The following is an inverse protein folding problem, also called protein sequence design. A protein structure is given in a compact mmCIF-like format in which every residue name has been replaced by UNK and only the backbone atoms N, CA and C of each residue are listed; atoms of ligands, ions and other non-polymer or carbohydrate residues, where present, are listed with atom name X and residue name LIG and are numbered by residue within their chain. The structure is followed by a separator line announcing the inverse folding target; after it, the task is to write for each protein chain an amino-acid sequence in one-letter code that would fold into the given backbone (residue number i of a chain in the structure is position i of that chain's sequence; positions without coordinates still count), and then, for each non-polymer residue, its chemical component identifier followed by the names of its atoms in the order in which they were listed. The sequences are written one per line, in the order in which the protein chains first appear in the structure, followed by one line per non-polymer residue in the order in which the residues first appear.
data_IF_719495195197
#
_entry.id   IF_719495195197
#
_cell.length_a   1.000
_cell.length_b   1.000
_cell.length_c   1.000
_cell.angle_alpha   90.00
_cell.angle_beta   90.00
_cell.angle_gamma   90.00
#
_symmetry.space_group_name_H-M   'P 1'
#
loop_
_entity.id
_entity.type
_entity.pdbx_description
1 polymer ?
#
# COMPACT_ATOMS: atom_id res chain seq x y z
N UNK A 1 39.34 -17.28 -36.89
CA UNK A 1 39.34 -16.81 -36.07
C UNK A 1 37.72 -16.51 -35.13
N UNK A 2 37.64 -17.05 -34.17
CA UNK A 2 36.20 -17.42 -33.53
C UNK A 2 36.49 -16.05 -32.29
N UNK A 3 35.80 -15.22 -32.93
CA UNK A 3 35.00 -14.08 -31.88
C UNK A 3 34.26 -14.39 -30.77
N UNK A 4 35.23 -14.50 -29.86
CA UNK A 4 34.35 -15.00 -28.57
C UNK A 4 33.79 -13.88 -28.16
N UNK A 5 32.54 -13.62 -27.93
CA UNK A 5 31.39 -12.95 -27.79
C UNK A 5 31.15 -13.08 -26.13
N UNK A 6 32.09 -12.49 -25.32
CA UNK A 6 32.30 -12.26 -24.05
C UNK A 6 30.98 -11.18 -23.92
N UNK A 7 29.60 -11.97 -23.42
CA UNK A 7 28.20 -11.53 -22.90
C UNK A 7 29.12 -10.65 -21.81
N UNK A 8 28.46 -8.80 -21.63
CA UNK A 8 28.74 -8.26 -20.64
C UNK A 8 28.14 -8.97 -19.52
N UNK A 9 29.00 -9.41 -18.11
CA UNK A 9 28.48 -9.68 -17.01
C UNK A 9 27.71 -8.82 -16.87
N UNK A 10 26.19 -8.81 -17.14
CA UNK A 10 25.07 -8.62 -16.27
C UNK A 10 25.38 -7.73 -15.07
N UNK A 11 25.76 -6.54 -14.84
CA UNK A 11 25.99 -6.13 -13.21
C UNK A 11 25.02 -6.23 -12.64
N UNK A 12 25.43 -7.34 -11.74
CA UNK A 12 24.65 -8.24 -10.69
C UNK A 12 24.58 -6.57 -9.54
N UNK A 13 22.92 -6.61 -8.83
CA UNK A 13 22.22 -5.52 -8.14
C UNK A 13 22.97 -6.00 -6.38
N UNK A 14 22.67 -5.20 -5.38
CA UNK A 14 22.99 -5.80 -4.27
C UNK A 14 21.78 -6.71 -3.68
N UNK A 15 20.84 -6.70 -4.55
CA UNK A 15 19.97 -7.76 -4.36
C UNK A 15 19.90 -9.43 -5.20
N UNK A 16 21.11 -9.65 -5.78
CA UNK A 16 21.49 -10.61 -5.56
C UNK A 16 20.66 -11.04 -7.57
N UNK A 17 20.20 -10.12 -7.77
CA UNK A 17 19.74 -10.24 -9.30
C UNK A 17 20.06 -9.36 -10.51
N UNK A 18 20.23 -9.46 -11.68
CA UNK A 18 20.16 -8.51 -13.14
C UNK A 18 18.80 -6.99 -12.79
N UNK A 19 19.58 -6.60 -13.35
CA UNK A 19 18.54 -5.36 -13.56
C UNK A 19 17.44 -5.29 -14.08
N UNK A 20 16.25 -4.89 -14.10
CA UNK A 20 14.77 -5.42 -14.80
C UNK A 20 14.78 -4.55 -16.14
N UNK A 21 15.32 -5.76 -17.21
CA UNK A 21 15.21 -5.41 -18.45
C UNK A 21 14.21 -4.36 -18.91
N UNK A 22 14.48 -3.18 -19.11
CA UNK A 22 13.92 -2.16 -19.57
C UNK A 22 13.11 -1.87 -21.36
N UNK A 23 12.19 -2.72 -22.24
CA UNK A 23 12.26 -2.59 -23.60
C UNK A 23 12.30 -0.93 -24.10
N UNK A 24 11.90 -0.01 -23.12
CA UNK A 24 11.73 1.32 -23.48
C UNK A 24 12.63 2.11 -23.56
N UNK A 25 13.70 1.87 -22.36
CA UNK A 25 14.45 3.10 -22.23
C UNK A 25 14.74 3.75 -21.27
N UNK A 26 13.70 3.87 -20.72
CA UNK A 26 13.36 5.17 -19.88
C UNK A 26 13.72 4.86 -18.03
N UNK A 27 13.45 3.83 -18.03
CA UNK A 27 14.10 3.23 -16.63
C UNK A 27 15.43 2.53 -16.47
N UNK A 28 16.06 2.64 -15.39
CA UNK A 28 17.59 2.64 -14.43
C UNK A 28 17.49 0.98 -15.23
N UNK A 29 16.07 0.48 -15.09
CA UNK A 29 15.74 -1.18 -14.40
C UNK A 29 16.48 -1.15 -13.14
N UNK A 30 16.48 -0.54 -12.21
CA UNK A 30 16.91 -0.65 -10.77
C UNK A 30 16.54 0.20 -9.87
N UNK A 31 15.93 0.13 -8.54
CA UNK A 31 15.80 0.62 -7.70
C UNK A 31 16.65 1.36 -6.90
N UNK A 32 17.15 2.22 -6.22
CA UNK A 32 18.22 2.80 -5.63
C UNK A 32 17.78 3.14 -3.78
N UNK A 33 18.27 2.33 -2.87
CA UNK A 33 17.71 2.85 -1.33
C UNK A 33 17.90 4.50 -1.20
N UNK A 34 17.26 5.56 -0.99
CA UNK A 34 18.14 6.62 -0.56
C UNK A 34 18.81 6.85 0.77
N UNK A 35 18.34 5.45 1.60
CA UNK A 35 18.80 5.18 3.12
C UNK A 35 20.53 5.11 2.75
N UNK A 36 20.08 3.51 2.33
CA UNK A 36 22.06 3.04 2.20
C UNK A 36 22.72 3.35 0.91
N UNK A 37 21.72 3.88 0.14
CA UNK A 37 22.70 3.64 -1.31
C UNK A 37 22.67 2.28 -1.79
N UNK A 38 21.55 1.25 -1.60
CA UNK A 38 21.80 -0.09 -2.10
C UNK A 38 21.11 -0.38 -2.85
N UNK A 39 21.20 -0.94 -4.14
CA UNK A 39 20.57 -1.13 -5.66
C UNK A 39 19.71 -2.71 -5.57
N UNK A 40 18.96 -2.30 -6.01
CA UNK A 40 17.69 -3.58 -6.14
C UNK A 40 17.29 -3.88 -7.29
N UNK A 41 16.67 -4.47 -8.12
CA UNK A 41 15.74 -5.04 -9.31
C UNK A 41 14.37 -4.48 -8.98
N UNK A 42 13.59 -4.14 -9.61
CA UNK A 42 11.79 -3.58 -9.75
C UNK A 42 11.17 -4.79 -8.71
N UNK A 43 11.12 -6.39 -9.00
CA UNK A 43 10.69 -7.32 -8.44
C UNK A 43 10.97 -7.09 -7.10
N UNK A 44 11.98 -6.87 -6.64
CA UNK A 44 13.12 -7.16 -5.05
C UNK A 44 12.53 -5.90 -4.18
N UNK A 45 12.11 -5.03 -5.19
CA UNK A 45 11.98 -3.36 -4.70
C UNK A 45 10.39 -3.01 -4.01
N UNK A 46 9.85 -4.03 -5.25
CA UNK A 46 8.17 -3.99 -5.40
C UNK A 46 7.84 -4.92 -4.05
N UNK A 47 8.42 -6.16 -3.44
CA UNK A 47 7.91 -6.87 -2.73
C UNK A 47 8.65 -6.59 -1.13
N UNK A 48 9.75 -5.68 -0.86
CA UNK A 48 10.07 -4.76 0.13
C UNK A 48 8.96 -3.42 0.43
N UNK A 49 8.77 -3.16 -0.23
CA UNK A 49 7.21 -1.78 -0.68
C UNK A 49 6.01 -2.21 0.12
N UNK A 50 5.85 -3.46 -0.88
CA UNK A 50 4.96 -4.20 -0.12
C UNK A 50 4.76 -4.55 1.15
N UNK A 51 5.83 -5.20 1.48
CA UNK A 51 6.23 -5.50 2.86
C UNK A 51 6.15 -4.07 4.16
N UNK A 52 6.45 -3.23 3.42
CA UNK A 52 6.32 -1.78 4.43
C UNK A 52 5.82 -1.27 4.59
N UNK A 53 4.29 -1.27 3.09
CA UNK A 53 2.78 -0.85 3.54
C UNK A 53 2.15 -1.15 4.58
N UNK A 54 2.54 -2.76 4.61
CA UNK A 54 2.00 -3.71 5.51
C UNK A 54 2.30 -3.26 7.18
N UNK A 55 3.32 -2.79 7.47
CA UNK A 55 3.89 -2.05 8.67
C UNK A 55 3.96 -0.69 8.85
N UNK A 56 3.38 -0.07 8.41
CA UNK A 56 3.05 1.65 8.03
C UNK A 56 1.89 2.14 8.58
N UNK A 57 2.03 3.05 9.45
CA UNK A 57 0.54 4.26 9.51
C UNK A 57 0.80 4.70 8.11
N UNK A 58 1.50 5.74 7.54
CA UNK A 58 1.32 6.39 6.51
C UNK A 58 2.07 5.37 5.35
N UNK A 59 2.30 5.99 3.96
CA UNK A 59 2.83 5.22 2.96
C UNK A 59 2.45 6.24 1.52
N UNK A 60 3.57 6.21 0.85
CA UNK A 60 3.40 7.07 -0.86
C UNK A 60 3.20 6.16 -1.46
N UNK A 61 2.76 6.22 -2.37
CA UNK A 61 1.94 5.16 -3.39
C UNK A 61 1.64 5.79 -4.54
N UNK A 62 1.55 5.35 -5.57
CA UNK A 62 0.86 5.67 -7.09
C UNK A 62 -0.46 5.11 -7.55
N UNK A 63 -1.51 5.97 -7.69
CA UNK A 63 -2.37 5.51 -8.14
C UNK A 63 -2.35 5.10 -9.54
N UNK A 64 -2.99 3.78 -10.10
CA UNK A 64 -2.75 2.92 -11.25
C UNK A 64 -3.26 4.22 -12.23
N UNK A 65 -3.02 4.06 -13.17
CA UNK A 65 -3.74 4.96 -14.35
C UNK A 65 -5.08 4.71 -14.41
N UNK A 66 -5.28 3.24 -14.41
CA UNK A 66 -6.85 2.75 -14.53
C UNK A 66 -7.80 3.15 -13.22
N UNK A 67 -7.25 3.87 -11.92
CA UNK A 67 -7.71 3.85 -10.98
C UNK A 67 -8.07 2.87 -9.96
N UNK A 68 -7.56 1.86 -10.37
CA UNK A 68 -7.95 0.32 -9.79
C UNK A 68 -6.99 0.26 -8.64
N UNK A 69 -5.98 0.27 -8.54
CA UNK A 69 -4.84 -0.05 -7.48
C UNK A 69 -4.01 1.29 -7.14
N UNK A 70 -3.44 0.91 -5.80
CA UNK A 70 -1.96 1.64 -5.39
C UNK A 70 -1.00 0.94 -5.91
N UNK A 71 -0.01 1.32 -6.45
CA UNK A 71 1.23 0.81 -6.76
C UNK A 71 2.58 1.59 -6.46
N UNK A 72 3.39 0.74 -6.14
CA UNK A 72 4.59 0.94 -6.80
C UNK A 72 5.30 1.97 -7.64
N UNK A 73 6.11 2.66 -7.69
CA UNK A 73 6.87 3.77 -8.74
C UNK A 73 6.68 2.97 -10.21
N UNK A 74 7.55 1.22 -9.73
CA UNK A 74 7.92 0.27 -10.86
C UNK A 74 6.47 0.32 -11.30
N UNK A 75 5.52 0.02 -10.62
CA UNK A 75 4.08 -0.27 -11.21
C UNK A 75 3.66 -1.56 -10.04
N UNK A 76 4.67 -1.92 -9.54
CA UNK A 76 4.28 -3.39 -8.59
C UNK A 76 2.92 -3.01 -7.51
N UNK A 77 1.90 -4.08 -8.04
CA UNK A 77 0.75 -3.94 -6.97
C UNK A 77 1.06 -3.58 -5.14
N UNK A 78 0.51 -2.87 -4.77
CA UNK A 78 0.29 -2.67 -3.19
C UNK A 78 -0.81 -2.93 -2.43
N UNK A 79 -1.68 -2.44 -3.46
CA UNK A 79 -3.22 -2.20 -2.49
C UNK A 79 -4.57 -2.08 -3.90
N UNK A 80 -5.67 -2.56 -3.17
CA UNK A 80 -6.88 -2.86 -4.56
C UNK A 80 -7.55 -1.23 -4.14
N UNK A 81 -8.24 -0.52 -5.12
CA UNK A 81 -8.52 0.77 -5.09
C UNK A 81 -10.17 0.19 -4.70
N UNK A 82 -10.91 0.38 -3.73
CA UNK A 82 -12.09 0.12 -3.50
C UNK A 82 -13.55 0.83 -4.87
N UNK A 83 -13.80 -0.73 -5.36
CA UNK A 83 -14.64 -0.31 -6.43
C UNK A 83 -15.53 0.62 -6.81
N UNK A 84 -16.10 1.44 -5.68
CA UNK A 84 -16.59 2.64 -5.55
C UNK A 84 -16.45 3.97 -5.62
N UNK A 85 -15.00 4.19 -5.57
CA UNK A 85 -13.97 5.62 -5.27
C UNK A 85 -13.44 5.22 -7.11
N UNK A 86 -13.62 3.42 -7.77
CA UNK A 86 -12.86 3.98 -9.07
C UNK A 86 -13.46 4.57 -10.57
N UNK A 87 -15.11 4.80 -9.56
CA UNK A 87 -15.95 5.90 -10.57
C UNK A 87 -16.23 6.82 -10.41
N UNK A 88 -15.51 7.64 -9.58
CA UNK A 88 -15.43 8.86 -9.11
C UNK A 88 -15.45 10.31 -9.96
N UNK A 89 -16.31 11.20 -10.17
CA UNK A 89 -15.90 12.04 -11.18
C UNK A 89 -14.92 13.53 -10.45
N UNK A 90 -14.90 12.94 -9.72
CA UNK A 90 -13.65 14.32 -8.62
C UNK A 90 -14.22 15.40 -7.98
N UNK A 91 -14.00 15.81 -6.95
CA UNK A 91 -14.56 17.18 -6.31
C UNK A 91 -13.65 18.54 -7.07
N UNK A 92 -13.86 19.44 -7.85
CA UNK A 92 -13.70 20.46 -8.26
C UNK A 92 -13.09 21.61 -6.51
N UNK A 93 -12.05 21.80 -6.71
CA UNK A 93 -11.24 22.55 -4.87
C UNK A 93 -10.33 23.39 -5.62
N UNK A 94 -10.79 24.63 -4.62
CA UNK A 94 -10.11 25.97 -5.03
C UNK A 94 -9.36 26.14 -4.25
N UNK A 95 -7.96 26.75 -4.19
CA UNK A 95 -7.10 26.90 -3.60
C UNK A 95 -6.99 28.18 -3.11
N UNK A 96 -6.50 28.84 -1.65
CA UNK A 96 -6.44 30.03 -1.28
C UNK A 96 -6.12 31.54 -2.16
N UNK A 97 -5.13 31.02 -3.30
CA UNK A 97 -4.71 31.87 -4.59
C UNK A 97 -5.27 31.72 -5.76
N UNK A 98 -6.60 31.18 -5.91
CA UNK A 98 -7.57 30.81 -6.85
C UNK A 98 -7.51 29.66 -7.84
N UNK A 99 -6.35 29.26 -7.66
CA UNK A 99 -6.12 28.27 -8.53
C UNK A 99 -7.19 26.96 -8.17
N UNK A 100 -7.73 25.98 -9.60
CA UNK A 100 -8.58 25.54 -9.21
C UNK A 100 -7.85 23.93 -9.40
N UNK A 101 -7.98 22.56 -9.08
CA UNK A 101 -7.63 21.36 -9.07
C UNK A 101 -8.94 20.93 -9.09
N UNK A 102 -8.77 19.01 -9.41
CA UNK A 102 -9.78 17.86 -9.34
C UNK A 102 -9.24 17.28 -8.29
N UNK A 103 -10.14 16.74 -7.04
CA UNK A 103 -9.61 16.27 -5.76
C UNK A 103 -10.27 15.07 -6.00
N UNK A 104 -9.52 14.17 -5.96
CA UNK A 104 -10.53 12.28 -6.05
C UNK A 104 -9.56 11.88 -4.66
N UNK A 105 -10.83 11.57 -3.79
CA UNK A 105 -10.32 10.36 -2.67
C UNK A 105 -10.60 9.14 -3.13
N UNK A 106 -10.14 8.34 -2.39
CA UNK A 106 -9.46 6.81 -2.72
C UNK A 106 -9.40 5.91 -1.54
N UNK A 107 -10.16 4.82 -1.17
CA UNK A 107 -9.64 4.17 -0.45
C UNK A 107 -9.63 2.40 -1.05
N UNK A 108 -8.21 2.19 -0.17
CA UNK A 108 -7.85 0.94 -0.65
C UNK A 108 -7.77 0.04 0.29
N UNK A 109 -7.53 -1.75 0.01
CA UNK A 109 -7.22 -2.63 1.02
C UNK A 109 -6.12 -2.79 0.68
N UNK A 110 -5.08 -3.19 1.66
CA UNK A 110 -3.90 -4.01 1.10
C UNK A 110 -4.05 -5.75 1.30
N UNK A 111 -2.67 -6.09 0.83
CA UNK A 111 -3.01 -7.66 0.82
C UNK A 111 -3.12 -8.53 1.79
N UNK A 112 -2.74 -7.76 3.01
CA UNK A 112 -3.07 -8.11 4.69
C UNK A 112 -4.83 -7.85 5.26
N UNK A 113 -5.53 -7.00 4.60
CA UNK A 113 -6.75 -6.48 4.73
C UNK A 113 -6.86 -5.27 5.56
N UNK A 114 -5.17 -4.41 5.47
CA UNK A 114 -5.26 -3.29 5.91
C UNK A 114 -6.01 -2.14 5.01
N UNK A 115 -6.53 -1.20 5.60
CA UNK A 115 -7.96 -0.18 4.91
C UNK A 115 -6.63 1.10 5.02
N UNK A 116 -6.56 1.71 3.99
CA UNK A 116 -6.26 3.39 3.64
C UNK A 116 -6.86 4.09 2.95
N UNK A 117 -6.57 4.99 3.34
CA UNK A 117 -7.47 6.29 3.02
C UNK A 117 -6.62 7.76 2.64
N UNK A 118 -6.36 7.88 1.17
CA UNK A 118 -5.45 9.02 0.66
C UNK A 118 -6.44 9.82 -0.10
N UNK A 119 -5.64 11.34 -0.34
CA UNK A 119 -6.41 12.14 -1.65
C UNK A 119 -5.29 12.97 -2.48
N UNK A 120 -5.68 12.64 -3.81
CA UNK A 120 -4.70 13.12 -4.94
C UNK A 120 -5.48 14.21 -5.65
N UNK A 121 -5.02 14.10 -7.32
CA UNK A 121 -5.18 15.07 -8.13
C UNK A 121 -5.86 14.01 -9.29
N UNK A 122 -6.26 12.49 -9.28
CA UNK A 122 -6.44 11.65 -10.18
C UNK A 122 -5.60 10.47 -10.54
N UNK A 123 -6.33 9.42 -11.02
CA UNK A 123 -5.03 8.24 -11.54
C UNK A 123 -4.21 8.68 -12.23
N UNK A 124 -2.80 7.73 -12.13
CA UNK A 124 -1.79 8.03 -12.78
C UNK A 124 -0.85 9.31 -11.75
N UNK A 125 -1.22 9.60 -10.90
CA UNK A 125 -0.38 10.88 -9.97
C UNK A 125 -0.38 9.97 -8.71
N UNK A 126 0.81 10.11 -7.96
CA UNK A 126 1.52 10.11 -6.16
C UNK A 126 0.72 10.30 -5.52
N UNK A 127 0.36 9.40 -4.53
CA UNK A 127 -0.87 9.65 -3.28
C UNK A 127 -0.01 9.44 -1.93
N UNK A 128 -0.47 10.23 -1.24
CA UNK A 128 0.23 9.98 0.50
C UNK A 128 -0.97 8.99 1.45
N UNK A 129 -1.40 7.88 1.71
CA UNK A 129 -2.16 7.43 2.07
C UNK A 129 -1.90 7.38 3.60
N UNK A 130 -3.24 6.90 4.73
CA UNK A 130 -2.84 7.07 5.92
C UNK A 130 -4.00 5.74 6.10
N UNK A 131 -3.16 4.84 6.97
CA UNK A 131 -3.83 3.73 7.50
C UNK A 131 -5.26 4.03 8.38
N UNK A 132 -6.69 3.64 7.94
CA UNK A 132 -7.77 3.31 8.82
C UNK A 132 -7.41 2.72 10.16
N UNK A 133 -7.98 2.74 11.12
CA UNK A 133 -8.27 2.24 12.00
C UNK A 133 -9.73 1.16 12.16
N UNK A 134 -9.61 0.10 10.70
CA UNK A 134 -10.09 -0.88 10.30
C UNK A 134 -10.03 -2.23 11.07
N UNK A 135 -11.08 -3.52 11.26
CA UNK A 135 -10.76 -4.91 11.55
C UNK A 135 -10.13 -5.28 10.55
N UNK A 136 -9.10 -5.85 10.50
CA UNK A 136 -8.50 -6.95 9.66
C UNK A 136 -8.85 -8.59 9.77
N UNK A 137 -9.68 -8.80 10.43
CA UNK A 137 -9.80 -10.16 10.46
C UNK A 137 -10.69 -10.59 9.31
N UNK A 138 -10.62 -11.55 8.37
CA UNK A 138 -10.63 -12.51 7.66
C UNK A 138 -11.88 -12.95 7.69
N UNK A 139 -13.07 -12.80 7.16
CA UNK A 139 -14.58 -13.32 7.22
C UNK A 139 -14.49 -14.65 6.18
N UNK A 140 -14.09 -14.53 5.56
CA UNK A 140 -14.21 -15.96 4.51
C UNK A 140 -12.80 -16.07 3.83
N UNK A 141 -12.41 -17.89 3.93
CA UNK A 141 -11.50 -18.56 3.40
C UNK A 141 -11.94 -19.38 2.51
N UNK A 142 -10.72 -19.56 1.29
CA UNK A 142 -11.01 -20.83 0.69
C UNK A 142 -11.50 -21.05 -0.57
N UNK A 143 -12.09 -19.67 -1.57
CA UNK A 143 -12.86 -19.96 -2.33
C UNK A 143 -12.12 -19.82 -3.73
N UNK A 144 -10.90 -19.57 -3.88
CA UNK A 144 -10.47 -18.75 -5.36
C UNK A 144 -10.54 -17.24 -5.52
N UNK A 145 -11.38 -16.79 -4.37
CA UNK A 145 -11.94 -15.08 -4.53
C UNK A 145 -10.73 -14.62 -3.90
N UNK A 146 -10.74 -13.54 -3.31
CA UNK A 146 -9.73 -12.18 -3.20
C UNK A 146 -10.70 -13.20 -1.50
N UNK A 147 -9.58 -12.60 -0.61
CA UNK A 147 -9.76 -12.75 0.74
C UNK A 147 -10.88 -11.23 1.28
N UNK A 148 -11.68 -11.50 2.23
CA UNK A 148 -13.04 -10.44 2.19
C UNK A 148 -12.51 -10.38 3.87
N UNK A 149 -12.74 -9.19 4.19
CA UNK A 149 -12.06 -8.46 5.69
C UNK A 149 -13.18 -8.18 6.60
N UNK A 150 -13.65 -7.72 7.98
CA UNK A 150 -14.58 -7.12 8.27
C UNK A 150 -14.51 -5.75 8.13
N UNK A 151 -13.38 -5.02 8.18
CA UNK A 151 -13.66 -3.48 7.90
C UNK A 151 -14.36 -2.89 9.44
N UNK A 152 -15.42 -3.37 10.34
CA UNK A 152 -15.43 -2.96 11.26
C UNK A 152 -14.72 -1.90 11.70
N UNK A 153 -15.15 -0.77 12.39
CA UNK A 153 -13.89 0.20 13.22
C UNK A 153 -13.16 -1.05 14.47
N UNK A 154 -11.26 -0.71 14.27
CA UNK A 154 -10.87 -1.51 15.37
C UNK A 154 -10.78 -0.84 16.82
N UNK A 155 -10.92 -1.49 17.52
CA UNK A 155 -10.78 -0.92 19.38
C UNK A 155 -9.78 -1.79 19.93
N UNK A 156 -9.11 -2.89 19.35
CA UNK A 156 -8.31 -3.88 19.94
C UNK A 156 -6.93 -4.10 19.29
N UNK A 157 -5.65 -3.97 19.51
CA UNK A 157 -4.53 -5.03 18.29
C UNK A 157 -4.10 -5.88 19.00
N UNK A 158 -4.09 -7.00 18.06
CA UNK A 158 -3.14 -7.96 18.24
C UNK A 158 -1.39 -8.05 18.65
N UNK A 159 -1.12 -9.34 18.28
CA UNK A 159 -0.24 -9.62 18.53
C UNK A 159 1.24 -8.89 17.63
N UNK A 160 0.88 -8.65 16.19
CA UNK A 160 1.36 -7.85 15.22
C UNK A 160 0.90 -5.95 16.02
N UNK A 161 0.53 -5.80 16.46
CA UNK A 161 0.41 -4.47 17.41
C UNK A 161 -0.78 -3.86 16.75
N UNK A 162 0.06 -2.26 15.98
CA UNK A 162 -0.90 -1.47 15.27
C UNK A 162 -1.40 -1.56 14.30
N UNK A 163 -1.34 -3.01 13.45
CA UNK A 163 -1.36 -3.73 11.99
C UNK A 163 -1.95 -4.63 12.00
N UNK A 164 -1.98 -5.46 13.44
CA UNK A 164 -3.13 -6.10 13.70
C UNK A 164 -4.15 -5.85 14.25
N UNK A 165 -5.60 -5.79 13.07
CA UNK A 165 -6.35 -4.77 13.72
C UNK A 165 -7.88 -5.60 14.50
N UNK A 166 -8.56 -5.29 15.38
CA UNK A 166 -9.31 -6.52 15.88
C UNK A 166 -10.84 -5.12 15.96
N UNK A 167 -12.18 -5.96 15.70
CA UNK A 167 -13.27 -4.95 16.45
C UNK A 167 -13.27 -5.80 17.26
N UNK A 168 -13.89 -5.25 18.54
CA UNK A 168 -14.73 -5.97 19.95
C UNK A 168 -15.17 -7.62 19.70
N UNK A 169 -15.72 -7.65 18.88
CA UNK A 169 -16.33 -8.87 18.66
C UNK A 169 -15.02 -10.33 18.04
N UNK A 170 -14.31 -9.43 17.26
CA UNK A 170 -12.93 -10.43 16.65
C UNK A 170 -12.23 -10.13 17.60
N UNK A 171 -11.85 -9.15 18.66
CA UNK A 171 -10.95 -9.52 19.55
C UNK A 171 -10.99 -10.18 20.58
N UNK A 172 -12.55 -10.90 20.92
CA UNK A 172 -12.55 -11.94 21.80
C UNK A 172 -12.48 -13.47 20.89
N UNK A 173 -13.07 -13.13 19.49
CA UNK A 173 -12.93 -14.72 18.88
C UNK A 173 -11.42 -15.02 18.92
N UNK A 174 -10.26 -14.04 18.21
CA UNK A 174 -9.08 -14.24 18.33
C UNK A 174 -8.73 -14.98 19.75
N UNK A 175 -8.81 -14.28 20.91
CA UNK A 175 -8.48 -14.70 22.46
C UNK A 175 -9.11 -16.56 22.85
N UNK A 176 -10.28 -16.52 21.95
CA UNK A 176 -11.28 -18.01 22.08
C UNK A 176 -10.49 -18.83 21.44
N UNK A 177 -10.05 -18.66 20.19
CA UNK A 177 -9.42 -19.40 19.00
C UNK A 177 -8.63 -19.69 19.23
N UNK A 178 -7.24 -18.36 19.69
CA UNK A 178 -6.07 -18.70 19.85
C UNK A 178 -5.62 -18.77 20.99
N UNK A 179 -6.18 -18.12 21.96
CA UNK A 179 -5.51 -17.89 23.28
C UNK A 179 -4.81 -16.16 23.11
N UNK A 180 -4.76 -16.07 22.29
CA UNK A 180 -4.00 -14.48 22.17
C UNK A 180 -4.74 -13.43 22.80
N UNK A 181 -3.88 -12.62 24.21
CA UNK A 181 -4.41 -11.52 24.26
C UNK A 181 -4.06 -10.33 23.50
N UNK A 182 -5.35 -9.66 23.24
CA UNK A 182 -5.70 -8.03 22.50
C UNK A 182 -5.76 -7.13 23.48
N UNK A 183 -4.88 -6.08 22.93
CA UNK A 183 -5.00 -4.61 23.75
C UNK A 183 -5.56 -3.97 23.26
N UNK A 184 -6.41 -3.00 24.05
CA UNK A 184 -7.28 -1.91 23.99
C UNK A 184 -6.42 -0.87 23.25
N UNK A 185 -7.21 -0.41 22.31
CA UNK A 185 -6.79 0.40 21.86
C UNK A 185 -6.48 2.10 22.33
N UNK A 186 -6.21 2.67 22.63
CA UNK A 186 -6.14 4.33 23.15
C UNK A 186 -7.76 5.04 21.88
N UNK A 187 -8.49 5.98 22.45
CA UNK A 187 -9.41 6.53 22.20
C UNK A 187 -8.84 7.41 20.93
N UNK A 188 -9.37 7.71 19.88
CA UNK A 188 -8.74 8.94 18.91
C UNK A 188 -9.02 9.76 19.58
N UNK A 189 -7.84 10.76 19.72
CA UNK A 189 -8.23 11.94 20.52
C UNK A 189 -9.12 12.36 19.02
N UNK A 190 -9.83 13.32 19.95
CA UNK A 190 -11.30 13.56 19.31
C UNK A 190 -10.19 15.07 18.21
N UNK A 191 -10.14 14.94 17.03
CA UNK A 191 -9.42 16.45 16.35
C UNK A 191 -9.79 17.24 16.58
N UNK A 192 -9.79 18.51 17.68
CA UNK A 192 -9.95 19.50 17.94
C UNK A 192 -9.96 20.53 16.38
N UNK A 193 -11.75 20.67 16.73
CA UNK A 193 -12.33 21.34 15.27
C UNK A 193 -12.09 22.53 15.63
N UNK A 194 -11.08 23.36 15.24
CA UNK A 194 -10.66 24.81 15.46
C UNK A 194 -11.69 25.24 14.40
N UNK A 195 -12.75 25.72 14.95
CA UNK A 195 -13.47 26.53 14.21
C UNK A 195 -13.32 27.88 13.53
#
# INVERSE_FOLDING_TARGET
MTTSFTAPVADILDCGHPPTPDPSGIGTGRAIDPTTGATSCYPCSDERERHAMTRANTFVAYVSSAGRALTTWPGGHLATIDPHDVHQVGRRTYTPSGGMWTRYVWHATDVDGGRWAGINGGPGLVIRVHRLRACTWQTEFGDGRPPRYCHRRATHAGQGGAFDLYCRSHARQVFDLYGWTTTALPPRALAHTRA
#
